data_IF_419671842300
#
_entry.id   IF_419671842300
#
_cell.length_a   1.000
_cell.length_b   1.000
_cell.length_c   1.000
_cell.angle_alpha   90.00
_cell.angle_beta   90.00
_cell.angle_gamma   90.00
#
_symmetry.space_group_name_H-M   'P 1'
#
loop_
_entity.id
_entity.type
_entity.pdbx_description
1 polymer ?
#
# COMPACT_ATOMS: atom_id res chain seq x y z
N UNK A 1 5.75 8.43 3.10
CA UNK A 1 6.01 9.51 4.01
C UNK A 1 7.78 8.90 4.80
N UNK A 2 7.28 7.73 5.70
CA UNK A 2 8.09 7.04 6.40
C UNK A 2 9.45 6.68 5.09
N UNK A 3 8.97 6.37 4.11
CA UNK A 3 9.95 5.63 2.96
C UNK A 3 10.87 6.82 2.21
N UNK A 4 10.55 8.16 2.50
CA UNK A 4 11.82 8.74 2.29
C UNK A 4 12.02 9.90 3.28
N UNK A 5 12.12 9.53 4.81
CA UNK A 5 12.67 9.68 5.87
C UNK A 5 12.06 10.98 6.47
N UNK A 6 10.87 11.79 5.58
CA UNK A 6 10.50 12.63 6.08
C UNK A 6 9.66 12.88 7.84
N UNK A 7 9.11 11.61 8.21
CA UNK A 7 9.35 11.45 9.53
C UNK A 7 10.61 10.68 10.61
N UNK A 8 11.60 10.74 10.48
CA UNK A 8 12.70 10.66 10.74
C UNK A 8 13.50 9.74 10.16
N UNK A 9 15.03 9.48 10.94
CA UNK A 9 16.35 8.49 10.17
C UNK A 9 16.01 7.49 10.54
N UNK A 10 16.09 6.42 10.10
CA UNK A 10 15.87 4.65 10.63
C UNK A 10 16.46 4.60 12.04
N UNK A 11 15.43 3.70 12.41
CA UNK A 11 16.11 3.29 13.81
C UNK A 11 15.10 4.53 14.95
N UNK A 12 14.88 5.27 14.49
CA UNK A 12 13.69 6.48 15.41
C UNK A 12 13.23 5.86 15.63
N UNK A 13 12.04 6.35 17.30
CA UNK A 13 10.86 5.67 17.42
C UNK A 13 9.80 5.92 16.70
N UNK A 14 9.00 5.09 16.55
CA UNK A 14 7.84 4.79 15.29
C UNK A 14 7.94 5.32 13.71
N UNK A 15 9.56 5.14 13.53
CA UNK A 15 9.83 5.19 12.38
C UNK A 15 10.24 3.42 11.86
N UNK A 16 9.65 2.81 10.38
CA UNK A 16 9.75 1.85 10.18
C UNK A 16 10.50 1.34 8.57
N UNK A 17 11.12 2.51 8.19
CA UNK A 17 12.22 2.65 7.32
C UNK A 17 13.35 4.00 7.45
N UNK A 18 12.66 5.13 7.56
CA UNK A 18 13.96 6.38 7.11
C UNK A 18 14.25 6.46 6.23
N UNK A 19 14.09 5.55 5.39
CA UNK A 19 15.26 6.07 4.01
C UNK A 19 14.51 5.03 2.87
N UNK A 20 14.89 5.57 2.02
CA UNK A 20 14.72 4.83 0.99
C UNK A 20 15.63 3.80 0.67
N UNK A 21 16.24 3.76 0.74
CA UNK A 21 17.75 2.36 0.38
C UNK A 21 17.05 1.56 1.70
N UNK A 22 16.62 2.02 2.83
CA UNK A 22 16.35 0.86 3.30
C UNK A 22 15.21 0.43 3.12
N UNK A 23 13.82 0.92 2.65
CA UNK A 23 13.10 0.77 2.32
C UNK A 23 12.77 -0.24 0.90
N UNK A 24 14.25 -0.44 0.15
CA UNK A 24 14.37 -0.92 -1.20
C UNK A 24 14.96 -2.57 -0.69
N UNK A 25 16.07 -2.10 0.42
CA UNK A 25 16.50 -3.48 1.13
C UNK A 25 15.16 -4.72 1.47
N UNK A 26 14.45 -3.56 2.72
CA UNK A 26 13.41 -4.25 2.80
C UNK A 26 12.48 -5.07 1.45
N UNK A 27 12.16 -4.40 0.63
CA UNK A 27 11.22 -4.63 -0.22
C UNK A 27 11.97 -5.52 -1.27
N UNK A 28 13.50 -5.87 -1.63
CA UNK A 28 13.76 -6.85 -1.86
C UNK A 28 14.86 -8.31 -1.06
N UNK A 29 13.80 -8.34 0.06
CA UNK A 29 13.73 -9.25 0.57
C UNK A 29 12.62 -9.95 0.73
N UNK A 30 11.53 -9.14 0.18
CA UNK A 30 10.02 -9.40 0.18
C UNK A 30 10.10 -9.79 -1.34
N UNK A 31 10.74 -9.83 -2.02
CA UNK A 31 10.89 -10.07 -3.70
C UNK A 31 12.42 -10.86 -4.03
N UNK A 32 12.50 -11.39 -3.36
CA UNK A 32 14.08 -12.10 -4.16
C UNK A 32 14.18 -12.74 -5.25
N UNK A 33 13.01 -12.76 -6.12
CA UNK A 33 13.01 -13.74 -7.28
C UNK A 33 13.15 -12.23 -8.29
N UNK A 34 13.33 -10.75 -7.59
CA UNK A 34 13.65 -9.51 -8.71
C UNK A 34 14.75 -9.09 -8.61
N UNK A 35 15.37 -8.14 -8.76
CA UNK A 35 16.99 -7.90 -9.35
C UNK A 35 17.07 -6.85 -8.74
N UNK A 36 17.43 -6.04 -7.85
CA UNK A 36 17.59 -4.50 -7.31
C UNK A 36 16.54 -3.44 -7.84
N UNK A 37 17.41 -3.04 -9.43
CA UNK A 37 16.91 -2.38 -10.18
C UNK A 37 15.29 -2.22 -10.49
N UNK A 38 14.86 -3.67 -10.59
CA UNK A 38 13.43 -4.03 -10.73
C UNK A 38 12.51 -4.12 -9.11
N UNK A 39 13.19 -4.25 -8.78
CA UNK A 39 12.40 -4.15 -6.96
C UNK A 39 12.34 -2.60 -7.09
N UNK A 40 13.03 -1.38 -7.11
CA UNK A 40 13.01 -0.30 -7.38
C UNK A 40 11.50 0.35 -7.95
N UNK A 41 11.96 0.01 -9.22
CA UNK A 41 10.86 0.21 -10.13
C UNK A 41 8.84 -0.32 -9.66
N UNK A 42 9.29 -1.25 -9.51
CA UNK A 42 8.33 -1.79 -8.43
C UNK A 42 7.58 -1.00 -7.31
N UNK A 43 8.51 -0.31 -6.58
CA UNK A 43 8.29 0.02 -5.28
C UNK A 43 7.73 1.42 -5.88
N UNK A 44 8.41 2.32 -6.81
CA UNK A 44 8.09 2.89 -7.40
C UNK A 44 6.55 3.29 -8.40
N UNK A 45 6.41 2.57 -8.68
CA UNK A 45 4.55 1.99 -9.20
C UNK A 45 4.06 1.75 -8.19
N UNK A 46 4.54 1.12 -7.52
CA UNK A 46 3.30 0.83 -6.05
C UNK A 46 2.91 1.78 -5.20
N UNK A 47 3.90 2.93 -4.66
CA UNK A 47 4.48 4.25 -4.07
C UNK A 47 3.39 4.87 -4.86
N UNK A 48 3.26 5.23 -6.34
CA UNK A 48 2.59 6.01 -7.31
C UNK A 48 1.18 5.47 -7.32
N UNK A 49 1.13 4.06 -7.26
CA UNK A 49 -0.59 3.90 -7.04
C UNK A 49 -1.28 3.81 -6.18
N UNK A 50 -0.94 4.31 -5.00
CA UNK A 50 -1.02 4.28 -3.51
C UNK A 50 -1.41 5.72 -3.55
N UNK A 51 -0.81 6.24 -3.91
CA UNK A 51 -1.27 7.60 -4.15
C UNK A 51 -2.04 8.90 -4.94
N UNK A 52 -2.31 7.43 -6.08
CA UNK A 52 -3.34 7.99 -7.09
C UNK A 52 -4.54 7.33 -6.24
N UNK A 53 -4.86 6.02 -5.74
CA UNK A 53 -6.08 5.01 -5.41
C UNK A 53 -6.69 6.35 -4.28
N UNK A 54 -5.51 6.94 -3.26
CA UNK A 54 -5.83 7.59 -2.50
C UNK A 54 -6.37 8.40 -2.57
N UNK A 55 -5.80 9.44 -3.33
CA UNK A 55 -6.37 10.38 -4.14
C UNK A 55 -7.65 10.68 -4.67
N UNK A 56 -8.11 9.18 -5.17
CA UNK A 56 -9.33 9.06 -5.67
C UNK A 56 -10.52 8.96 -5.05
N UNK A 57 -9.98 8.05 -3.55
CA UNK A 57 -10.88 7.64 -2.40
C UNK A 57 -11.38 8.66 -1.69
N UNK A 58 -10.13 9.66 -1.64
CA UNK A 58 -10.41 10.70 -0.59
C UNK A 58 -11.41 12.11 -1.92
N UNK A 59 -11.11 12.20 -2.94
CA UNK A 59 -12.11 13.07 -3.95
C UNK A 59 -13.22 12.45 -4.25
N UNK A 60 -13.75 10.81 -3.63
CA UNK A 60 -15.13 10.82 -4.25
C UNK A 60 -14.96 10.10 -5.32
N UNK A 61 -14.23 10.12 -6.56
CA UNK A 61 -14.06 9.89 -7.88
C UNK A 61 -14.09 8.40 -8.26
N UNK A 62 -15.03 7.75 -9.15
CA UNK A 62 -14.90 6.23 -9.73
C UNK A 62 -14.21 5.36 -8.28
N UNK A 63 -14.98 5.81 -6.82
CA UNK A 63 -14.63 4.70 -5.70
C UNK A 63 -14.54 3.28 -5.55
N UNK A 64 -15.52 2.83 -6.97
CA UNK A 64 -15.10 1.51 -7.05
C UNK A 64 -14.28 0.77 -7.50
N UNK A 65 -13.93 1.53 -8.17
CA UNK A 65 -12.38 1.50 -9.25
C UNK A 65 -11.19 1.62 -8.37
N UNK A 66 -11.18 2.45 -7.37
CA UNK A 66 -10.19 2.69 -6.84
C UNK A 66 -10.11 2.13 -5.30
N UNK A 67 -11.37 1.81 -5.17
CA UNK A 67 -11.02 0.36 -4.00
C UNK A 67 -10.61 -0.82 -4.77
N UNK A 68 -11.24 -1.47 -5.54
CA UNK A 68 -10.95 -2.44 -6.41
C UNK A 68 -8.80 -2.31 -6.36
N UNK A 69 -8.54 -1.43 -6.83
CA UNK A 69 -7.21 -0.90 -7.42
C UNK A 69 -6.32 -1.47 -5.95
N UNK A 70 -6.90 -0.48 -5.03
CA UNK A 70 -6.11 -0.35 -3.61
C UNK A 70 -6.27 -2.03 -2.89
N UNK A 71 -7.23 -2.35 -3.13
CA UNK A 71 -7.61 -4.23 -2.37
C UNK A 71 -6.24 -4.83 -3.36
N UNK A 72 -6.10 -4.89 -4.76
CA UNK A 72 -5.34 -5.89 -5.04
C UNK A 72 -3.66 -5.29 -4.71
N UNK A 73 -3.84 -4.08 -4.45
CA UNK A 73 -2.20 -3.43 -4.39
C UNK A 73 -1.91 -4.06 -2.73
N UNK A 74 -2.38 -4.00 -1.76
CA UNK A 74 -2.34 -4.20 -0.94
C UNK A 74 -2.22 -5.45 -0.68
N UNK A 75 -3.19 -5.95 -0.92
CA UNK A 75 -3.51 -7.77 -1.21
C UNK A 75 -1.94 -8.28 -1.73
N UNK A 76 -1.69 -7.88 -2.74
CA UNK A 76 -0.23 -8.53 -3.36
C UNK A 76 0.96 -8.10 -2.71
N UNK A 77 1.09 -6.85 -2.17
CA UNK A 77 1.94 -6.36 -0.78
C UNK A 77 1.84 -7.28 0.55
N UNK A 78 0.38 -7.84 0.97
CA UNK A 78 0.10 -8.53 2.16
C UNK A 78 0.78 -9.98 1.87
N UNK A 79 0.46 -10.59 1.19
CA UNK A 79 0.93 -11.86 0.31
C UNK A 79 2.58 -11.85 0.05
N UNK A 80 2.98 -11.00 -0.29
CA UNK A 80 4.95 -10.50 -0.41
C UNK A 80 5.23 -10.47 1.07
N UNK A 81 4.49 -9.99 1.85
CA UNK A 81 5.21 -9.87 3.37
C UNK A 81 4.87 -11.57 3.97
N UNK A 82 3.72 -12.16 3.91
CA UNK A 82 3.51 -13.19 4.86
C UNK A 82 4.56 -14.52 4.10
N UNK A 83 4.58 -14.32 2.82
CA UNK A 83 5.56 -15.20 2.23
C UNK A 83 6.98 -15.42 2.31
N UNK A 84 7.55 -13.66 2.15
CA UNK A 84 8.93 -13.86 2.82
C UNK A 84 9.56 -13.08 3.42
N UNK A 85 8.92 -12.12 4.50
CA UNK A 85 9.52 -11.77 5.80
C UNK A 85 9.01 -12.54 6.86
N UNK A 86 7.86 -12.46 7.43
CA UNK A 86 7.17 -13.53 9.03
C UNK A 86 5.72 -13.61 8.45
N UNK A 87 5.23 -14.96 8.82
CA UNK A 87 3.64 -14.89 8.92
C UNK A 87 3.22 -13.69 9.87
N UNK A 88 4.02 -13.16 10.59
CA UNK A 88 3.51 -11.85 11.56
C UNK A 88 3.19 -10.65 11.13
N UNK A 89 4.35 -10.48 10.18
CA UNK A 89 4.43 -9.48 9.20
C UNK A 89 3.29 -8.20 9.28
N UNK A 90 2.58 -8.83 7.99
CA UNK A 90 0.93 -8.11 7.48
C UNK A 90 0.00 -8.39 8.85
N UNK A 91 0.17 -8.95 10.03
CA UNK A 91 -0.69 -8.50 10.56
C UNK A 91 -0.26 -7.14 11.73
N UNK A 92 0.96 -7.40 11.63
CA UNK A 92 1.44 -5.79 12.55
C UNK A 92 1.06 -4.74 11.90
N UNK A 93 1.73 -4.54 10.49
CA UNK A 93 1.24 -3.73 9.36
C UNK A 93 -0.51 -3.37 9.19
N UNK A 94 -1.34 -4.56 9.60
CA UNK A 94 -2.76 -4.27 9.46
C UNK A 94 -3.37 -4.31 7.76
N UNK A 95 -2.14 -4.59 7.00
CA UNK A 95 -2.33 -5.03 5.74
C UNK A 95 -3.43 -5.67 5.07
N UNK A 96 -3.79 -7.03 5.64
CA UNK A 96 -4.80 -7.73 5.48
C UNK A 96 -6.32 -6.82 6.02
N UNK A 97 -6.39 -5.90 6.86
CA UNK A 97 -7.63 -5.10 7.41
C UNK A 97 -7.86 -4.06 6.32
N UNK A 98 -6.80 -3.41 5.95
CA UNK A 98 -6.64 -2.76 4.67
C UNK A 98 -7.43 -3.08 3.49
N UNK A 99 -7.30 -4.13 3.03
CA UNK A 99 -7.25 -4.96 1.76
C UNK A 99 -8.54 -5.37 2.68
N UNK A 100 -9.10 -6.02 3.39
CA UNK A 100 -10.54 -6.59 3.40
C UNK A 100 -11.73 -5.10 3.55
N UNK A 101 -10.94 -4.20 3.78
CA UNK A 101 -12.42 -2.82 3.89
C UNK A 101 -12.09 -2.07 2.70
N UNK A 102 -10.84 -2.26 1.28
CA UNK A 102 -10.90 -1.29 0.32
C UNK A 102 -11.92 -2.44 -0.35
N UNK A 103 -11.91 -3.62 -0.06
CA UNK A 103 -12.65 -4.72 -1.21
C UNK A 103 -14.40 -4.52 -0.21
N UNK A 104 -14.16 -4.36 1.03
CA UNK A 104 -15.89 -4.18 1.28
C UNK A 104 -16.19 -3.02 1.00
N UNK A 105 -15.41 -1.70 0.70
CA UNK A 105 -15.80 -0.05 -0.07
C UNK A 105 -15.84 -0.26 -1.52
N UNK A 106 -15.73 -1.64 -2.61
CA UNK A 106 -15.89 -1.90 -3.66
C UNK A 106 -17.14 -2.55 -4.07
N UNK A 107 -18.09 -3.26 -3.07
CA UNK A 107 -18.89 -4.14 -2.74
C UNK A 107 -19.98 -3.72 -2.98
N UNK A 108 -20.02 -2.30 -1.99
CA UNK A 108 -21.39 -1.14 -1.66
C UNK A 108 -22.00 -0.65 -3.05
N UNK A 109 -23.18 -0.76 -2.56
CA UNK A 109 -24.16 -0.42 -4.03
C UNK A 109 -24.14 1.36 -3.43
N UNK A 110 -24.12 2.00 -2.96
CA UNK A 110 -24.05 3.41 -3.01
C UNK A 110 -22.78 4.12 -1.70
N UNK A 111 -22.49 5.16 -2.55
CA UNK A 111 -21.40 5.79 -1.81
C UNK A 111 -22.06 7.19 -0.99
N UNK A 112 -22.42 7.17 -0.39
CA UNK A 112 -23.35 8.46 0.39
C UNK A 112 -22.49 9.77 0.67
N UNK A 113 -20.87 9.47 0.64
CA UNK A 113 -20.36 10.98 0.80
C UNK A 113 -19.26 10.97 -0.45
N UNK A 114 -19.81 10.01 -1.56
CA UNK A 114 -18.87 10.33 -3.01
C UNK A 114 -19.59 11.45 -3.37
N UNK A 115 -18.97 12.47 -4.44
CA UNK A 115 -19.21 13.56 -5.10
C UNK A 115 -20.18 12.46 -6.63
N UNK A 116 -19.62 11.14 -6.93
CA UNK A 116 -20.71 10.30 -7.89
C UNK A 116 -21.99 10.28 -7.15
N UNK A 117 -22.20 10.30 -6.34
CA UNK A 117 -23.44 10.01 -5.51
C UNK A 117 -24.37 11.47 -5.51
N UNK A 118 -23.83 12.50 -6.15
CA UNK A 118 -24.30 13.77 -6.22
C UNK A 118 -24.85 13.82 -7.34
N UNK A 119 -24.71 12.75 -8.35
CA UNK A 119 -25.37 12.71 -10.23
C UNK A 119 -26.47 11.56 -10.26
#
# INVERSE_FOLDING_TARGET
>A
MDRFGWLGTPGSPTVSWGNWSVFLDYTNTLMPFLARPVANVMAIIATAGELVFAVLLIVGYKIKLAAIGSFLLTLAFALSMFIFANYRAPFNYSVFVVSAASLLLATLPAYKWSIEASK
#
